data_IF_998288212891
#
_entry.id   IF_998288212891
#
_cell.length_a   1.000
_cell.length_b   1.000
_cell.length_c   1.000
_cell.angle_alpha   90.00
_cell.angle_beta   90.00
_cell.angle_gamma   90.00
#
_symmetry.space_group_name_H-M   'P 1'
#
loop_
_entity.id
_entity.type
_entity.pdbx_description
1 polymer ?
#
# COMPACT_ATOMS: atom_id res chain seq x y z
N UNK A 1 21.36 5.30 -25.74
CA UNK A 1 19.89 6.38 -26.91
C UNK A 1 19.93 7.80 -25.94
N UNK A 2 18.76 8.59 -26.19
CA UNK A 2 18.97 9.57 -25.56
C UNK A 2 18.26 9.48 -24.50
N UNK A 3 16.78 8.64 -24.26
CA UNK A 3 16.13 8.27 -23.46
C UNK A 3 17.51 7.98 -22.06
N UNK A 4 17.96 6.38 -22.52
CA UNK A 4 19.08 6.28 -21.41
C UNK A 4 20.26 7.21 -20.62
N UNK A 5 20.78 7.86 -21.56
CA UNK A 5 21.23 9.20 -21.03
C UNK A 5 20.77 9.95 -20.48
N UNK A 6 19.53 10.30 -20.82
CA UNK A 6 18.85 11.55 -19.56
C UNK A 6 17.90 10.92 -18.44
N UNK A 7 17.79 9.14 -18.14
CA UNK A 7 17.53 8.50 -17.55
C UNK A 7 18.37 8.18 -16.32
N UNK A 8 19.84 7.88 -16.97
CA UNK A 8 20.75 8.00 -15.88
C UNK A 8 20.95 9.58 -15.32
N UNK A 9 21.53 10.48 -16.47
CA UNK A 9 21.54 11.66 -15.59
C UNK A 9 20.83 12.27 -14.75
N UNK A 10 19.19 11.89 -14.83
CA UNK A 10 18.34 12.08 -13.71
C UNK A 10 18.21 11.42 -12.99
N UNK A 11 18.88 10.13 -12.83
CA UNK A 11 18.83 9.26 -11.53
C UNK A 11 19.88 9.62 -10.63
N UNK A 12 21.05 9.73 -11.35
CA UNK A 12 22.33 10.61 -10.59
C UNK A 12 22.13 12.00 -9.87
N UNK A 13 21.17 12.99 -10.67
CA UNK A 13 21.16 13.62 -10.56
C UNK A 13 20.25 13.94 -8.60
N UNK A 14 19.12 12.92 -8.86
CA UNK A 14 18.32 12.56 -7.61
C UNK A 14 19.33 11.81 -6.27
N UNK A 15 19.80 11.14 -6.30
CA UNK A 15 20.61 10.69 -5.62
C UNK A 15 21.88 11.99 -4.92
N UNK A 16 22.32 12.65 -5.67
CA UNK A 16 23.20 13.91 -5.25
C UNK A 16 22.61 14.90 -4.57
N UNK A 17 21.33 15.00 -4.90
CA UNK A 17 20.18 15.26 -4.15
C UNK A 17 19.74 15.01 -2.84
N UNK A 18 19.74 13.60 -2.83
CA UNK A 18 19.36 12.76 -1.93
C UNK A 18 20.16 13.33 -0.53
N UNK A 19 21.96 12.42 -0.98
CA UNK A 19 23.22 13.19 0.13
C UNK A 19 23.36 14.10 -0.12
N UNK A 20 22.85 15.45 -0.18
CA UNK A 20 22.88 16.57 0.25
C UNK A 20 22.38 16.70 1.02
N UNK A 21 20.88 16.36 0.92
CA UNK A 21 19.93 16.65 2.04
C UNK A 21 20.38 16.13 3.36
N UNK A 22 20.46 14.96 3.11
CA UNK A 22 21.08 13.93 4.54
C UNK A 22 22.10 14.65 5.39
N UNK A 23 22.89 15.34 4.54
CA UNK A 23 23.95 16.10 5.81
C UNK A 23 23.85 17.08 5.90
N UNK A 24 22.71 17.98 5.57
CA UNK A 24 22.21 19.26 5.96
C UNK A 24 21.83 19.53 7.82
N UNK A 25 22.40 19.92 8.09
CA UNK A 25 22.44 20.53 9.66
C UNK A 25 20.74 20.54 9.92
N UNK A 26 19.76 20.89 8.80
CA UNK A 26 18.38 21.08 9.30
C UNK A 26 17.80 19.60 8.98
N UNK A 27 18.03 18.94 7.90
CA UNK A 27 17.59 17.54 8.32
C UNK A 27 17.96 17.00 9.18
N UNK A 28 19.50 16.49 10.04
CA UNK A 28 19.93 16.04 10.77
C UNK A 28 19.02 16.62 12.28
N UNK A 29 18.58 17.71 12.69
CA UNK A 29 17.89 18.04 13.31
C UNK A 29 16.63 17.61 13.38
N UNK A 30 15.98 17.90 11.80
CA UNK A 30 14.36 17.76 12.18
C UNK A 30 14.29 15.88 12.17
N UNK A 31 15.10 15.59 12.08
CA UNK A 31 15.18 13.88 11.86
C UNK A 31 16.44 13.72 13.33
N UNK A 32 16.66 14.03 14.09
CA UNK A 32 17.20 13.47 15.33
C UNK A 32 17.12 12.50 15.88
N UNK A 33 15.79 12.33 16.28
CA UNK A 33 15.14 10.67 16.71
C UNK A 33 14.81 9.44 16.23
N UNK A 34 14.42 9.63 14.37
CA UNK A 34 14.56 9.27 14.20
C UNK A 34 16.12 8.20 13.72
N UNK A 35 17.34 8.83 13.37
CA UNK A 35 18.43 8.67 13.23
C UNK A 35 19.34 8.11 14.61
N UNK A 36 18.55 8.10 15.86
CA UNK A 36 19.21 7.17 16.84
C UNK A 36 17.98 6.33 16.74
N UNK A 37 16.92 5.90 16.78
CA UNK A 37 16.20 4.94 16.52
C UNK A 37 15.78 4.01 15.59
N UNK A 38 16.73 4.67 13.91
CA UNK A 38 16.14 3.67 13.51
C UNK A 38 17.32 2.66 13.02
N UNK A 39 16.78 1.49 12.56
CA UNK A 39 17.46 0.34 11.97
C UNK A 39 18.12 0.22 10.70
N UNK A 40 19.35 1.39 10.83
CA UNK A 40 19.92 1.50 9.34
C UNK A 40 20.92 0.35 8.99
N UNK A 41 21.22 -0.93 9.86
CA UNK A 41 21.47 -2.15 9.37
C UNK A 41 20.93 -3.02 8.82
N UNK A 42 19.35 -3.38 8.92
CA UNK A 42 18.50 -4.19 8.42
C UNK A 42 17.79 -2.94 7.40
N UNK A 43 17.35 -1.66 8.11
CA UNK A 43 16.60 -1.01 6.73
C UNK A 43 17.70 0.51 5.82
N UNK A 44 18.39 0.12 5.35
CA UNK A 44 19.38 0.93 4.78
C UNK A 44 18.56 2.26 4.03
N UNK A 45 18.62 3.42 4.22
CA UNK A 45 18.33 4.78 3.45
C UNK A 45 18.30 4.34 1.70
N UNK A 46 17.44 4.26 1.63
CA UNK A 46 17.36 3.72 0.12
C UNK A 46 17.86 4.78 -1.28
N UNK A 47 18.72 5.01 -1.85
CA UNK A 47 19.08 6.82 -2.70
C UNK A 47 18.58 5.89 -4.21
N UNK A 48 18.45 6.75 -4.82
CA UNK A 48 17.98 6.55 -6.07
C UNK A 48 18.95 5.95 -7.08
N UNK A 49 18.39 4.56 -7.39
CA UNK A 49 19.49 3.56 -8.04
C UNK A 49 19.33 2.80 -8.92
N UNK A 50 17.75 3.13 -9.63
CA UNK A 50 16.43 2.39 -10.32
C UNK A 50 15.80 3.70 -10.95
N UNK A 51 15.64 3.50 -12.25
CA UNK A 51 14.75 4.09 -13.21
C UNK A 51 14.53 3.55 -14.32
N UNK A 52 13.29 4.25 -15.22
CA UNK A 52 12.51 3.61 -16.02
C UNK A 52 11.76 4.90 -16.62
N UNK A 53 12.07 4.82 -18.12
CA UNK A 53 11.54 5.92 -19.23
C UNK A 53 11.15 5.34 -20.36
N UNK A 54 9.65 5.37 -20.32
CA UNK A 54 8.72 5.00 -21.35
C UNK A 54 8.26 6.03 -22.33
N UNK A 55 8.33 5.63 -23.30
CA UNK A 55 7.88 7.26 -23.80
C UNK A 55 6.46 6.27 -25.15
N UNK A 56 5.34 6.57 -25.44
CA UNK A 56 4.26 6.21 -26.00
C UNK A 56 4.17 7.38 -26.91
N UNK A 57 3.19 6.42 -28.30
CA UNK A 57 2.46 7.89 -29.36
C UNK A 57 1.36 7.57 -28.65
N UNK A 58 -0.11 8.54 -29.28
CA UNK A 58 -0.88 8.59 -29.32
C UNK A 58 -1.82 7.53 -29.34
N UNK A 59 -1.38 6.30 -29.93
CA UNK A 59 -2.02 5.05 -29.79
C UNK A 59 -1.51 3.78 -29.09
N UNK A 60 -0.76 4.69 -28.00
CA UNK A 60 -0.09 3.91 -27.01
C UNK A 60 0.63 2.75 -27.64
N UNK A 61 1.41 2.93 -28.74
CA UNK A 61 2.89 2.03 -29.19
C UNK A 61 3.92 2.79 -28.54
N UNK A 62 5.05 1.65 -28.27
CA UNK A 62 5.80 1.84 -27.43
C UNK A 62 6.88 2.77 -28.31
N UNK A 63 7.29 3.73 -28.48
CA UNK A 63 8.53 4.54 -29.37
C UNK A 63 9.65 4.38 -28.67
N UNK A 64 10.32 4.19 -27.06
CA UNK A 64 11.47 4.11 -26.30
C UNK A 64 11.01 3.81 -25.14
N UNK A 65 11.63 2.62 -24.52
CA UNK A 65 11.51 1.53 -23.41
C UNK A 65 13.13 1.66 -23.11
N UNK A 66 13.25 2.66 -21.67
CA UNK A 66 14.61 2.56 -21.10
C UNK A 66 15.01 1.97 -19.76
N UNK A 67 15.87 1.64 -19.53
CA UNK A 67 15.87 0.94 -17.80
C UNK A 67 17.02 1.86 -17.06
N UNK A 68 17.33 1.91 -16.15
CA UNK A 68 19.04 2.30 -15.57
C UNK A 68 18.81 1.62 -14.35
N UNK A 69 20.00 1.05 -13.61
CA UNK A 69 21.03 0.80 -14.62
C UNK A 69 20.80 -0.15 -15.89
N UNK A 70 21.62 -0.37 -16.71
CA UNK A 70 21.52 -0.73 -17.97
C UNK A 70 22.75 -1.76 -18.07
N UNK A 71 22.31 -2.75 -19.35
CA UNK A 71 24.08 -3.10 -19.42
C UNK A 71 24.04 -3.50 -20.99
N UNK A 72 25.18 -3.62 -21.33
CA UNK A 72 25.35 -4.09 -22.94
C UNK A 72 25.70 -5.38 -23.06
N UNK A 73 24.46 -5.61 -23.66
CA UNK A 73 23.76 -6.72 -24.58
C UNK A 73 24.83 -7.91 -24.81
N UNK A 74 26.09 -7.26 -25.90
CA UNK A 74 27.14 -8.21 -26.55
C UNK A 74 28.16 -8.78 -25.52
N UNK A 75 28.02 -7.97 -24.19
CA UNK A 75 29.11 -8.56 -23.06
C UNK A 75 27.99 -9.52 -22.55
N UNK A 76 26.91 -10.09 -22.48
CA UNK A 76 26.41 -10.77 -21.60
C UNK A 76 26.34 -11.95 -22.75
N UNK A 77 26.41 -11.85 -24.10
CA UNK A 77 26.06 -12.96 -25.30
C UNK A 77 27.67 -13.51 -25.34
N UNK A 78 28.98 -12.45 -25.17
CA UNK A 78 30.19 -12.94 -25.32
C UNK A 78 30.67 -13.97 -24.05
N UNK A 79 29.78 -13.55 -23.05
CA UNK A 79 30.29 -14.94 -22.11
C UNK A 79 31.54 -13.92 -21.13
N UNK A 80 32.01 -14.78 -20.20
CA UNK A 80 32.97 -14.50 -19.94
C UNK A 80 33.05 -13.85 -18.40
N UNK A 81 33.79 -12.94 -17.47
CA UNK A 81 33.88 -12.65 -16.50
C UNK A 81 33.01 -11.07 -16.11
N UNK A 82 32.53 -10.38 -17.86
CA UNK A 82 31.84 -9.65 -17.66
C UNK A 82 30.35 -9.76 -17.79
N UNK A 83 30.23 -10.78 -18.16
CA UNK A 83 28.77 -11.59 -18.25
C UNK A 83 28.39 -11.82 -16.84
N UNK A 84 29.20 -12.43 -16.34
CA UNK A 84 29.59 -13.11 -14.57
C UNK A 84 29.18 -11.71 -13.74
N UNK A 85 29.72 -10.66 -13.92
CA UNK A 85 29.67 -9.19 -12.88
C UNK A 85 28.08 -8.96 -13.52
N UNK A 86 28.08 -8.78 -14.78
CA UNK A 86 26.17 -8.22 -14.82
C UNK A 86 25.41 -9.39 -14.48
N UNK A 87 25.46 -10.64 -14.38
CA UNK A 87 24.11 -11.38 -13.79
C UNK A 87 24.42 -11.60 -12.49
N UNK A 88 25.44 -11.27 -11.62
CA UNK A 88 25.89 -11.26 -10.19
C UNK A 88 25.61 -9.55 -9.58
N UNK A 89 25.11 -8.49 -10.45
CA UNK A 89 24.83 -7.13 -9.82
C UNK A 89 23.72 -7.26 -8.94
N UNK A 90 23.99 -6.50 -7.72
CA UNK A 90 22.60 -6.87 -6.91
C UNK A 90 21.75 -5.75 -7.16
N UNK A 91 21.96 -5.03 -8.26
CA UNK A 91 20.65 -3.94 -8.68
C UNK A 91 19.79 -4.46 -10.03
N UNK A 92 20.06 -6.26 -10.24
CA UNK A 92 19.54 -7.21 -10.79
C UNK A 92 19.19 -6.49 -12.17
N UNK A 93 20.40 -6.37 -12.63
CA UNK A 93 20.73 -5.45 -14.43
C UNK A 93 19.61 -5.97 -15.41
N UNK A 94 19.21 -6.99 -15.25
CA UNK A 94 18.41 -8.12 -15.94
C UNK A 94 17.22 -7.78 -15.73
N UNK A 95 16.66 -7.27 -14.63
CA UNK A 95 15.47 -7.18 -14.27
C UNK A 95 14.81 -5.48 -15.57
N UNK A 96 13.66 -5.83 -16.34
CA UNK A 96 12.86 -5.05 -17.21
C UNK A 96 12.00 -4.22 -16.13
N UNK A 97 12.62 -3.24 -15.62
CA UNK A 97 11.71 -2.40 -14.22
C UNK A 97 10.38 -1.90 -15.10
N UNK A 98 10.53 -1.52 -16.32
CA UNK A 98 9.09 -1.02 -16.71
C UNK A 98 8.01 -2.26 -16.57
N UNK A 99 8.49 -3.51 -16.85
CA UNK A 99 7.34 -4.33 -16.90
C UNK A 99 7.33 -5.43 -15.46
N UNK A 100 8.47 -5.82 -15.12
CA UNK A 100 8.73 -6.53 -13.94
C UNK A 100 8.69 -5.83 -12.52
N UNK A 101 8.55 -4.58 -12.22
CA UNK A 101 8.59 -3.52 -10.86
C UNK A 101 7.35 -3.04 -10.74
N UNK A 102 7.16 -2.58 -9.77
CA UNK A 102 6.12 -2.17 -9.09
C UNK A 102 6.35 -0.65 -8.55
N UNK A 103 5.54 0.58 -9.19
CA UNK A 103 6.23 1.43 -8.23
C UNK A 103 4.74 2.21 -7.76
N UNK A 104 4.54 2.52 -6.88
CA UNK A 104 3.42 3.72 -5.99
C UNK A 104 3.27 4.79 -7.15
N UNK A 105 2.60 4.95 -7.28
CA UNK A 105 2.00 5.91 -8.21
C UNK A 105 2.08 7.70 -7.74
N UNK A 106 2.04 7.67 -6.47
CA UNK A 106 1.59 8.83 -5.21
C UNK A 106 0.30 9.99 -6.42
N UNK A 107 0.62 11.34 -6.36
CA UNK A 107 -0.55 12.28 -6.97
C UNK A 107 -0.83 11.37 -8.54
N UNK A 108 -0.09 10.86 -8.94
CA UNK A 108 -0.77 10.91 -10.42
C UNK A 108 -2.14 10.22 -10.12
N UNK A 109 -2.49 8.98 -9.17
CA UNK A 109 -3.47 8.36 -8.85
C UNK A 109 -4.24 9.39 -8.67
N UNK A 110 -4.63 10.79 -8.54
CA UNK A 110 -5.63 11.38 -7.82
C UNK A 110 -6.24 11.84 -9.39
N UNK A 111 -5.19 11.74 -10.67
CA UNK A 111 -6.24 11.53 -11.45
C UNK A 111 -7.59 10.52 -11.66
N UNK A 112 -7.43 9.70 -11.61
CA UNK A 112 -8.49 8.28 -11.38
C UNK A 112 -9.24 8.54 -10.15
N UNK A 113 -9.11 9.22 -8.82
CA UNK A 113 -9.79 9.86 -7.96
C UNK A 113 -10.26 10.84 -8.48
N UNK A 114 -10.31 11.61 -8.73
CA UNK A 114 -11.14 13.13 -9.67
C UNK A 114 -11.99 12.57 -10.21
N UNK A 115 -11.58 11.89 -11.06
CA UNK A 115 -12.40 11.70 -12.26
C UNK A 115 -13.67 10.87 -11.77
N UNK A 116 -13.44 9.32 -11.24
CA UNK A 116 -14.33 8.50 -10.49
C UNK A 116 -15.08 9.33 -9.58
N UNK A 117 -14.57 10.74 -8.72
CA UNK A 117 -15.19 11.40 -8.01
C UNK A 117 -16.50 12.46 -8.91
N UNK A 118 -16.16 12.71 -9.90
CA UNK A 118 -16.94 13.44 -10.62
C UNK A 118 -17.90 12.77 -11.41
N UNK A 119 -17.76 11.79 -12.38
CA UNK A 119 -18.59 10.69 -12.91
C UNK A 119 -19.47 9.56 -11.94
N UNK A 120 -19.30 9.21 -10.37
CA UNK A 120 -19.92 9.15 -9.95
C UNK A 120 -21.21 10.06 -9.30
N UNK A 121 -20.99 11.27 -9.62
CA UNK A 121 -21.78 12.39 -8.94
C UNK A 121 -21.00 12.59 -7.52
N UNK A 122 -20.13 12.16 -6.81
CA UNK A 122 -20.21 12.61 -5.40
C UNK A 122 -19.07 13.59 -5.07
N UNK A 123 -18.89 14.37 -6.24
CA UNK A 123 -18.73 15.48 -6.11
C UNK A 123 -19.06 16.36 -7.52
N UNK A 124 -19.34 17.42 -7.55
CA UNK A 124 -19.83 18.24 -8.41
C UNK A 124 -18.46 19.20 -8.77
N UNK A 125 -18.49 19.51 -10.39
CA UNK A 125 -17.70 20.42 -10.91
C UNK A 125 -17.11 21.57 -10.15
N UNK A 126 -18.07 22.35 -9.40
CA UNK A 126 -17.74 23.95 -9.39
C UNK A 126 -17.86 23.44 -7.71
N UNK A 127 -17.94 22.16 -7.09
CA UNK A 127 -17.86 22.26 -5.52
C UNK A 127 -16.48 22.64 -4.51
N UNK A 128 -16.32 23.23 -3.91
CA UNK A 128 -15.42 23.80 -3.26
C UNK A 128 -15.34 22.93 -1.90
N UNK A 129 -14.06 22.19 -1.65
CA UNK A 129 -13.25 21.80 -0.65
C UNK A 129 -12.27 22.63 0.06
N UNK A 130 -12.19 23.06 1.12
CA UNK A 130 -11.26 23.52 2.10
C UNK A 130 -10.61 22.53 2.51
N UNK A 131 -9.07 22.44 2.45
CA UNK A 131 -8.08 21.91 3.30
C UNK A 131 -7.66 22.58 4.52
N UNK A 132 -8.09 21.54 5.70
CA UNK A 132 -8.03 22.04 6.71
C UNK A 132 -6.74 21.22 7.74
N UNK A 133 -6.03 20.93 7.03
CA UNK A 133 -4.59 20.30 7.46
C UNK A 133 -4.84 18.71 7.61
N UNK A 134 -5.20 18.64 8.92
CA UNK A 134 -5.33 17.31 9.09
C UNK A 134 -6.84 16.72 8.51
N UNK A 135 -6.59 15.70 8.19
CA UNK A 135 -8.21 14.41 7.21
C UNK A 135 -8.19 13.37 8.59
N UNK A 136 -9.55 14.58 9.43
CA UNK A 136 -9.67 13.18 11.11
C UNK A 136 -10.48 12.41 10.62
N UNK A 137 -11.45 12.22 9.81
CA UNK A 137 -12.50 11.59 9.21
C UNK A 137 -12.25 9.98 9.67
N UNK A 138 -11.46 9.66 9.60
CA UNK A 138 -10.93 8.01 10.30
C UNK A 138 -9.93 7.79 11.58
N UNK A 139 -9.37 9.03 11.73
CA UNK A 139 -8.27 9.02 12.57
C UNK A 139 -8.21 9.96 13.11
N UNK A 140 -8.47 9.95 14.57
CA UNK A 140 -8.89 11.36 15.16
C UNK A 140 -7.70 12.49 16.25
N UNK A 141 -6.24 11.13 16.23
CA UNK A 141 -5.19 11.62 16.45
C UNK A 141 -4.21 12.29 15.07
N UNK A 142 -4.18 13.58 16.00
CA UNK A 142 -3.38 14.46 15.02
C UNK A 142 -1.66 14.14 14.71
N UNK A 143 -1.67 13.40 15.82
CA UNK A 143 -0.11 12.64 15.31
C UNK A 143 0.22 11.72 14.23
N UNK A 144 -1.32 11.02 13.96
CA UNK A 144 -1.03 9.73 13.16
C UNK A 144 -1.86 10.03 12.07
N UNK A 145 -3.22 10.97 11.77
CA UNK A 145 -4.33 11.45 10.95
C UNK A 145 -3.38 12.10 9.57
N UNK A 146 -3.80 11.23 8.51
CA UNK A 146 -3.33 11.92 7.17
C UNK A 146 -3.32 13.23 6.91
N UNK A 147 -2.39 14.06 6.47
CA UNK A 147 -2.53 15.69 6.50
C UNK A 147 -1.68 16.05 4.73
N UNK A 148 -1.87 17.16 4.57
CA UNK A 148 -1.90 17.89 3.22
C UNK A 148 -0.10 18.24 3.53
N UNK A 149 0.40 17.97 2.78
CA UNK A 149 2.19 18.54 2.56
C UNK A 149 2.08 19.93 2.64
N UNK A 150 1.09 20.54 2.70
CA UNK A 150 1.17 22.48 3.18
C UNK A 150 0.70 22.64 4.29
N UNK A 151 0.21 21.41 5.24
CA UNK A 151 -0.36 21.93 6.29
C UNK A 151 0.50 22.76 7.37
N UNK A 152 1.26 23.18 7.05
CA UNK A 152 2.51 23.84 8.24
C UNK A 152 2.86 25.29 7.73
N UNK A 153 2.53 25.72 6.47
CA UNK A 153 2.83 26.77 5.75
C UNK A 153 1.57 27.64 5.06
N UNK A 154 1.91 27.52 3.63
CA UNK A 154 1.14 28.05 2.81
C UNK A 154 -0.71 27.90 2.57
N UNK A 155 -1.49 27.39 3.92
CA UNK A 155 -2.55 26.99 3.90
C UNK A 155 -3.73 27.57 2.79
N UNK A 156 -3.70 28.90 2.72
CA UNK A 156 -4.20 29.61 2.00
C UNK A 156 -4.55 29.52 0.14
N UNK A 157 -3.66 28.57 -0.11
CA UNK A 157 -3.14 28.39 -1.40
C UNK A 157 -4.74 26.64 -1.59
N UNK A 158 -4.83 26.35 -0.60
CA UNK A 158 -5.43 25.07 -0.64
C UNK A 158 -6.97 25.20 -0.29
N UNK A 159 -7.20 26.65 0.22
CA UNK A 159 -8.67 27.32 1.08
C UNK A 159 -9.67 26.98 -0.61
N UNK A 160 -10.94 26.63 -0.41
CA UNK A 160 -11.92 26.73 -1.31
C UNK A 160 -11.42 25.99 -2.70
N UNK A 161 -10.61 25.07 -2.72
CA UNK A 161 -10.36 24.44 -4.16
C UNK A 161 -11.74 23.78 -4.75
N UNK A 162 -11.68 23.97 -5.99
CA UNK A 162 -12.38 23.06 -6.94
C UNK A 162 -11.70 21.50 -7.15
N UNK A 163 -11.98 20.69 -8.18
CA UNK A 163 -11.24 19.64 -8.50
C UNK A 163 -9.95 20.58 -9.15
N UNK A 164 -10.23 21.09 -10.00
CA UNK A 164 -8.99 21.81 -10.87
C UNK A 164 -7.92 22.49 -10.64
N UNK A 165 -8.07 23.07 -9.15
CA UNK A 165 -7.36 23.78 -8.89
C UNK A 165 -6.58 22.92 -7.50
N UNK A 166 -7.49 21.59 -7.24
CA UNK A 166 -6.73 20.81 -6.17
C UNK A 166 -6.06 20.04 -6.59
N UNK A 167 -6.10 19.84 -8.54
CA UNK A 167 -5.23 19.12 -9.51
C UNK A 167 -3.78 19.92 -9.69
N UNK A 168 -4.01 21.41 -9.60
CA UNK A 168 -3.05 22.22 -10.45
C UNK A 168 -2.13 22.20 -9.22
N UNK A 169 -3.06 22.62 -7.60
CA UNK A 169 -2.24 22.63 -6.58
C UNK A 169 -2.39 21.31 -5.53
N UNK A 170 -1.30 20.21 -6.23
CA UNK A 170 -1.97 18.56 -5.61
C UNK A 170 -2.38 18.96 -4.01
N UNK A 171 -3.68 19.10 -3.72
CA UNK A 171 -3.87 19.10 -2.67
C UNK A 171 -4.56 17.79 -1.85
N UNK A 172 -3.85 17.09 -1.52
CA UNK A 172 -4.03 15.49 -0.55
C UNK A 172 -4.96 15.22 0.06
N UNK A 173 -5.46 16.84 1.07
CA UNK A 173 -6.50 16.49 2.05
C UNK A 173 -7.98 16.59 0.42
N UNK A 174 -8.08 17.05 -0.28
CA UNK A 174 -9.44 17.32 -1.35
C UNK A 174 -9.30 16.14 -1.79
N UNK A 175 -8.14 15.70 -2.13
CA UNK A 175 -8.67 13.77 -2.73
C UNK A 175 -9.00 12.69 -1.74
N UNK A 176 -8.31 12.97 -0.34
CA UNK A 176 -8.91 12.31 0.67
C UNK A 176 -10.32 12.34 1.11
N UNK A 177 -10.72 13.66 0.75
CA UNK A 177 -12.42 13.34 0.67
C UNK A 177 -12.88 12.96 -0.38
N UNK A 178 -12.61 13.53 -1.46
CA UNK A 178 -12.96 12.65 -2.64
C UNK A 178 -12.97 10.79 -2.06
N UNK A 179 -11.98 10.52 -1.87
CA UNK A 179 -11.86 8.86 -1.69
C UNK A 179 -12.56 8.41 -0.32
N UNK A 180 -12.83 9.36 0.18
CA UNK A 180 -13.84 9.00 1.65
C UNK A 180 -15.31 8.77 0.55
N UNK A 181 -15.94 9.65 0.15
CA UNK A 181 -17.23 9.51 -1.04
C UNK A 181 -17.22 8.74 -1.51
N UNK A 182 -16.03 8.01 -2.61
CA UNK A 182 -16.26 7.32 -3.02
C UNK A 182 -16.61 5.69 -2.62
N UNK A 183 -15.75 5.85 -1.53
CA UNK A 183 -15.59 4.93 -0.97
C UNK A 183 -14.27 3.96 -1.93
N UNK A 184 -14.36 2.36 -0.84
CA UNK A 184 -12.92 1.49 -1.46
C UNK A 184 -13.70 0.75 -2.85
N UNK A 185 -14.93 0.15 -3.09
CA UNK A 185 -15.18 -0.30 -3.98
C UNK A 185 -15.64 0.34 -5.32
N UNK A 186 -16.20 1.74 -5.38
CA UNK A 186 -16.28 2.11 -6.65
C UNK A 186 -14.54 2.79 -7.08
N UNK A 187 -13.75 3.44 -6.30
CA UNK A 187 -12.07 3.78 -5.71
C UNK A 187 -11.60 2.65 -6.93
N UNK A 188 -11.47 1.75 -6.24
CA UNK A 188 -11.43 0.07 -7.12
C UNK A 188 -11.76 0.19 -8.55
N UNK A 189 -12.92 0.13 -8.87
CA UNK A 189 -13.74 0.29 -10.19
C UNK A 189 -12.87 0.84 -10.97
N UNK A 190 -13.55 2.21 -10.75
CA UNK A 190 -12.77 3.33 -11.57
C UNK A 190 -11.16 2.97 -11.72
N UNK A 191 -10.59 2.73 -10.67
CA UNK A 191 -8.63 1.99 -11.08
C UNK A 191 -8.67 0.82 -12.16
N UNK A 192 -9.63 -0.14 -12.10
CA UNK A 192 -10.21 -1.38 -12.83
C UNK A 192 -10.05 -0.50 -14.51
N UNK A 193 -11.19 0.22 -14.57
CA UNK A 193 -11.95 0.91 -15.76
C UNK A 193 -10.20 1.69 -16.41
N UNK A 194 -9.39 2.35 -16.13
CA UNK A 194 -8.28 3.04 -16.16
C UNK A 194 -7.65 1.61 -16.47
N UNK A 195 -7.47 0.62 -16.38
CA UNK A 195 -6.59 -0.58 -16.53
C UNK A 195 -5.59 -0.47 -15.24
N UNK A 196 -5.58 -0.80 -14.35
CA UNK A 196 -4.59 -0.47 -13.21
C UNK A 196 -4.49 -1.53 -12.55
N UNK A 197 -5.73 -2.72 -12.81
CA UNK A 197 -5.60 -4.08 -12.07
C UNK A 197 -5.61 -5.25 -13.32
N UNK A 198 -4.89 -4.78 -14.04
CA UNK A 198 -4.98 -5.76 -15.36
C UNK A 198 -3.11 -5.67 -15.99
N UNK A 199 -2.64 -6.80 -16.48
CA UNK A 199 -1.71 -7.02 -17.36
C UNK A 199 -1.85 -5.49 -18.66
N UNK A 200 -1.30 -5.12 -18.97
CA UNK A 200 -1.42 -4.23 -20.65
C UNK A 200 -1.56 -4.72 -21.64
N UNK A 201 -1.04 -5.96 -21.96
CA UNK A 201 -0.90 -6.98 -22.83
C UNK A 201 0.46 -6.78 -24.15
N UNK A 202 1.41 -5.84 -23.62
CA UNK A 202 2.47 -5.80 -24.59
C UNK A 202 2.89 -7.25 -24.42
N UNK A 203 3.49 -6.74 -26.02
CA UNK A 203 3.76 -7.92 -25.94
C UNK A 203 5.54 -8.19 -25.97
N UNK A 204 5.92 -8.36 -24.52
CA UNK A 204 6.82 -8.56 -24.55
C UNK A 204 6.76 -9.40 -22.55
N UNK A 205 7.99 -10.13 -22.98
CA UNK A 205 7.72 -11.29 -21.24
C UNK A 205 8.02 -10.35 -19.99
N UNK A 206 7.71 -10.89 -18.89
CA UNK A 206 8.05 -10.40 -17.81
C UNK A 206 7.19 -9.01 -17.01
N UNK A 207 5.80 -9.10 -18.21
CA UNK A 207 5.07 -8.09 -16.99
C UNK A 207 4.85 -8.69 -15.48
N UNK A 208 4.21 -7.77 -14.87
CA UNK A 208 3.73 -8.15 -13.60
C UNK A 208 2.52 -7.55 -13.55
N UNK A 209 1.53 -7.97 -12.82
CA UNK A 209 0.14 -7.61 -12.45
C UNK A 209 0.54 -6.14 -11.59
N UNK A 210 -0.12 -5.12 -12.06
CA UNK A 210 -0.65 -3.99 -10.72
C UNK A 210 -1.64 -4.41 -9.86
N UNK A 211 -1.74 -3.89 -8.48
CA UNK A 211 -2.29 -3.86 -7.71
C UNK A 211 -2.89 -2.96 -7.28
N UNK A 212 -4.18 -2.48 -6.78
CA UNK A 212 -4.76 -1.56 -6.41
C UNK A 212 -5.31 -2.06 -5.42
N UNK A 213 -4.96 -0.96 -3.67
CA UNK A 213 -5.44 -1.83 -2.41
C UNK A 213 -7.06 -1.88 -2.11
N UNK A 214 -7.36 -2.83 -1.85
CA UNK A 214 -9.20 -3.29 -1.38
C UNK A 214 -9.02 -4.26 -0.23
N UNK A 215 -10.71 -4.58 0.02
CA UNK A 215 -10.53 -5.48 1.27
C UNK A 215 -9.80 -6.90 0.51
N UNK A 216 -10.07 -7.09 -0.94
CA UNK A 216 -9.97 -8.47 -1.79
C UNK A 216 -8.61 -8.68 -1.87
N UNK A 217 -7.80 -7.50 -2.24
CA UNK A 217 -6.76 -7.68 -2.02
C UNK A 217 -5.80 -7.86 -1.28
N UNK A 218 -6.16 -7.41 0.06
CA UNK A 218 -5.90 -7.30 1.28
C UNK A 218 -5.83 -8.65 1.76
N UNK A 219 -7.44 -9.00 2.12
CA UNK A 219 -7.76 -10.25 2.27
C UNK A 219 -8.55 -11.00 1.66
N UNK A 220 -8.99 -12.05 1.04
CA UNK A 220 -10.30 -12.64 0.13
C UNK A 220 -10.86 -13.64 1.08
N UNK A 221 -12.09 -13.54 1.42
CA UNK A 221 -12.49 -14.52 2.50
C UNK A 221 -13.14 -15.76 1.90
N UNK A 222 -13.11 -15.72 0.50
CA UNK A 222 -13.67 -16.50 -0.22
C UNK A 222 -12.43 -17.90 -0.83
N UNK A 223 -11.06 -17.45 -0.41
CA UNK A 223 -9.62 -18.18 -0.88
C UNK A 223 -9.14 -18.67 0.47
N UNK A 224 -8.64 -20.10 0.36
CA UNK A 224 -7.88 -20.20 1.51
C UNK A 224 -6.83 -19.35 1.82
N UNK A 225 -6.44 -19.15 3.13
CA UNK A 225 -5.30 -18.21 3.72
C UNK A 225 -4.16 -18.15 3.17
N UNK A 226 -3.68 -18.56 2.39
CA UNK A 226 -2.27 -18.69 1.71
C UNK A 226 -2.45 -18.65 0.03
N UNK A 227 -3.71 -18.40 0.05
CA UNK A 227 -3.97 -17.59 -1.23
C UNK A 227 -5.09 -16.14 -1.27
N UNK A 228 -5.37 -15.77 0.03
CA UNK A 228 -6.38 -14.91 0.39
C UNK A 228 -6.02 -13.53 -0.68
N UNK A 229 -4.40 -13.29 -0.35
CA UNK A 229 -3.85 -11.83 -0.51
C UNK A 229 -3.47 -11.74 -1.81
N UNK A 230 -2.97 -10.80 -2.57
CA UNK A 230 -2.65 -10.52 -3.65
C UNK A 230 -1.17 -10.09 -3.67
N UNK A 231 -0.88 -9.58 -3.13
CA UNK A 231 0.72 -8.67 -2.69
C UNK A 231 0.90 -8.62 -1.06
N UNK A 232 0.58 -9.48 -0.26
CA UNK A 232 0.79 -9.51 1.12
C UNK A 232 0.94 -11.11 1.91
N UNK A 233 1.84 -11.24 2.86
CA UNK A 233 1.86 -12.08 3.68
C UNK A 233 0.33 -11.93 4.83
N UNK A 234 0.65 -11.04 5.11
CA UNK A 234 -0.72 -10.74 6.17
C UNK A 234 -1.51 -11.26 6.29
N UNK A 235 -2.59 -11.30 5.59
CA UNK A 235 -3.50 -12.99 6.15
C UNK A 235 -2.79 -14.14 7.28
N UNK A 236 -1.64 -14.76 6.21
CA UNK A 236 -0.76 -15.99 6.84
C UNK A 236 -0.21 -15.28 8.36
N UNK A 237 0.24 -14.73 8.52
CA UNK A 237 0.57 -13.62 9.70
C UNK A 237 -0.39 -13.77 10.71
N UNK A 238 -1.57 -12.87 10.31
CA UNK A 238 -2.42 -13.24 11.16
C UNK A 238 -3.39 -14.49 11.49
N UNK A 239 -3.42 -14.96 10.83
CA UNK A 239 -3.64 -16.49 11.07
C UNK A 239 -2.77 -17.16 12.08
N UNK A 240 -1.93 -17.47 11.64
CA UNK A 240 -0.93 -17.97 12.80
C UNK A 240 -0.88 -17.40 14.49
N UNK A 241 -1.09 -15.93 14.37
CA UNK A 241 -1.41 -15.14 14.85
C UNK A 241 -2.44 -15.29 16.36
N UNK A 242 -3.61 -15.28 15.61
CA UNK A 242 -4.65 -15.69 15.85
C UNK A 242 -4.52 -17.78 16.58
N UNK A 243 -4.08 -18.32 15.38
CA UNK A 243 -3.96 -19.65 16.49
C UNK A 243 -3.28 -19.74 17.63
N UNK A 244 -1.95 -19.48 17.60
CA UNK A 244 -0.92 -19.21 18.33
C UNK A 244 -1.26 -18.66 19.66
N UNK A 245 -2.07 -17.33 19.84
CA UNK A 245 -3.11 -17.21 20.46
C UNK A 245 -3.78 -17.85 21.45
N UNK A 246 -4.86 -18.32 21.00
CA UNK A 246 -5.90 -19.19 21.17
C UNK A 246 -5.25 -20.76 21.68
N UNK A 247 -4.45 -21.00 21.20
CA UNK A 247 -3.85 -22.35 22.03
C UNK A 247 -3.03 -21.67 23.50
N UNK A 248 -2.05 -20.74 22.89
CA UNK A 248 -1.81 -20.39 24.55
C UNK A 248 -2.74 -19.98 25.34
N UNK A 249 -4.07 -19.66 25.11
CA UNK A 249 -5.26 -19.33 26.08
C UNK A 249 -6.02 -20.44 26.88
N UNK A 250 -6.03 -21.45 25.49
CA UNK A 250 -6.52 -22.79 25.86
C UNK A 250 -5.58 -23.68 27.26
N UNK A 251 -4.19 -24.14 26.88
CA UNK A 251 -3.11 -24.17 27.73
C UNK A 251 -3.46 -23.57 29.01
N UNK A 252 -3.66 -22.41 29.10
CA UNK A 252 -3.17 -21.45 30.36
C UNK A 252 -4.32 -21.99 31.39
N UNK A 253 -5.98 -22.58 30.56
CA UNK A 253 -6.66 -23.13 31.31
C UNK A 253 -6.83 -24.52 31.59
N UNK A 254 -6.12 -25.45 30.92
CA UNK A 254 -5.97 -26.93 31.27
C UNK A 254 -6.71 -27.41 29.73
N UNK A 255 -6.43 -26.40 28.83
CA UNK A 255 -7.50 -26.92 27.89
C UNK A 255 -6.69 -27.45 26.30
N UNK A 256 -6.75 -28.15 26.11
CA UNK A 256 -5.67 -28.83 24.58
C UNK A 256 -6.40 -28.41 23.38
N UNK A 257 -6.21 -27.75 22.21
CA UNK A 257 -7.19 -27.51 21.03
C UNK A 257 -6.03 -28.77 19.99
N UNK A 258 -6.76 -29.33 19.15
CA UNK A 258 -5.90 -29.81 17.94
C UNK A 258 -6.01 -28.74 16.76
N UNK A 259 -5.10 -28.73 15.71
CA UNK A 259 -4.74 -27.69 14.79
C UNK A 259 -5.65 -27.34 14.03
N UNK A 260 -6.66 -28.76 13.49
CA UNK A 260 -7.71 -28.71 12.69
C UNK A 260 -8.87 -27.23 13.11
N UNK A 261 -8.95 -27.65 14.55
CA UNK A 261 -10.17 -26.59 15.21
C UNK A 261 -9.64 -25.58 15.47
N UNK A 262 -8.49 -25.37 16.06
CA UNK A 262 -7.63 -23.97 16.11
C UNK A 262 -7.73 -23.31 14.52
N UNK A 263 -7.46 -24.07 13.28
CA UNK A 263 -7.73 -23.02 12.08
C UNK A 263 -8.83 -23.16 11.87
N UNK A 264 -9.81 -23.58 11.65
CA UNK A 264 -11.17 -23.46 11.94
C UNK A 264 -11.52 -22.76 12.49
N UNK A 265 -11.15 -22.41 13.65
CA UNK A 265 -11.90 -20.63 14.08
C UNK A 265 -10.92 -19.46 13.98
N UNK A 266 -9.81 -19.89 13.59
CA UNK A 266 -8.86 -18.82 13.33
C UNK A 266 -9.52 -18.12 11.79
N UNK A 267 -9.60 -19.11 10.97
CA UNK A 267 -10.73 -18.46 9.42
C UNK A 267 -11.56 -17.92 9.76
N UNK A 268 -12.71 -18.57 10.88
CA UNK A 268 -13.99 -17.95 10.79
C UNK A 268 -13.99 -16.82 11.38
N UNK A 269 -12.85 -16.67 12.19
CA UNK A 269 -12.41 -14.92 13.00
C UNK A 269 -11.94 -14.07 11.99
N UNK A 270 -11.24 -14.32 11.00
CA UNK A 270 -10.80 -13.47 9.72
C UNK A 270 -12.12 -12.93 8.98
N UNK A 271 -12.76 -14.41 8.69
CA UNK A 271 -13.96 -14.21 7.59
C UNK A 271 -15.36 -13.56 8.17
N UNK A 272 -15.19 -13.43 9.80
CA UNK A 272 -16.39 -12.56 10.24
C UNK A 272 -15.56 -11.27 10.42
N UNK A 273 -14.42 -10.43 10.77
CA UNK A 273 -14.28 -9.64 10.22
C UNK A 273 -14.40 -9.05 8.95
N UNK A 274 -14.28 -9.39 8.15
CA UNK A 274 -14.57 -8.98 6.51
C UNK A 274 -16.14 -8.45 6.73
N UNK A 275 -17.13 -9.57 6.83
CA UNK A 275 -18.14 -10.13 6.80
C UNK A 275 -19.27 -8.91 7.27
N UNK A 276 -18.87 -8.46 8.47
CA UNK A 276 -19.59 -7.81 9.50
C UNK A 276 -19.34 -6.50 9.52
N UNK A 277 -20.23 -5.58 10.45
CA UNK A 277 -19.21 -4.26 10.58
C UNK A 277 -18.53 -4.43 12.21
N UNK A 278 -17.93 -3.54 12.45
CA UNK A 278 -16.89 -3.86 13.48
C UNK A 278 -17.41 -3.85 15.05
N UNK A 279 -18.70 -2.66 15.09
CA UNK A 279 -19.54 -3.10 15.93
C UNK A 279 -20.30 -4.08 16.42
N UNK A 280 -20.23 -4.99 15.77
CA UNK A 280 -20.42 -6.38 16.41
C UNK A 280 -19.56 -7.51 16.39
N UNK A 281 -18.18 -7.14 16.34
CA UNK A 281 -17.05 -7.97 16.43
C UNK A 281 -16.97 -8.68 17.23
N UNK A 282 -17.02 -8.15 18.66
CA UNK A 282 -17.07 -8.51 19.94
C UNK A 282 -17.88 -9.29 20.27
N UNK A 283 -19.32 -9.70 19.84
CA UNK A 283 -19.87 -10.66 19.98
C UNK A 283 -20.18 -11.57 19.13
N UNK A 284 -19.59 -11.29 18.24
CA UNK A 284 -19.32 -12.55 17.30
C UNK A 284 -18.16 -13.47 17.69
N UNK A 285 -17.05 -12.54 18.02
CA UNK A 285 -15.83 -13.33 17.96
C UNK A 285 -16.10 -14.19 19.70
N UNK A 286 -17.03 -13.56 20.30
CA UNK A 286 -17.58 -14.95 21.24
C UNK A 286 -18.05 -16.17 20.90
N UNK A 287 -19.26 -15.53 20.26
CA UNK A 287 -19.98 -16.50 19.87
C UNK A 287 -18.88 -17.71 18.67
N UNK A 288 -18.20 -17.24 17.99
CA UNK A 288 -17.13 -18.32 17.15
C UNK A 288 -16.12 -19.02 18.31
N UNK A 289 -15.83 -18.42 19.56
CA UNK A 289 -15.06 -18.77 20.69
C UNK A 289 -15.86 -19.82 21.00
N UNK A 290 -16.82 -19.36 21.50
CA UNK A 290 -17.58 -20.83 22.07
C UNK A 290 -18.10 -21.77 21.14
N UNK A 291 -18.39 -21.91 19.86
CA UNK A 291 -19.03 -23.30 19.25
C UNK A 291 -17.78 -23.80 18.36
N UNK A 292 -16.75 -23.49 17.98
CA UNK A 292 -14.95 -23.93 17.41
C UNK A 292 -14.66 -24.44 18.75
N UNK A 293 -14.49 -23.69 19.49
CA UNK A 293 -13.42 -24.52 20.82
C UNK A 293 -14.05 -24.98 21.82
N UNK A 294 -15.15 -24.69 21.89
CA UNK A 294 -16.36 -24.57 23.48
C UNK A 294 -15.56 -24.22 24.49
N UNK A 295 -14.59 -22.80 23.89
CA UNK A 295 -14.22 -22.10 25.30
C UNK A 295 -15.29 -21.62 26.96
N UNK A 296 -15.30 -21.82 27.53
CA UNK A 296 -16.17 -21.03 28.62
C UNK A 296 -16.69 -19.76 28.66
N UNK A 297 -17.63 -19.60 29.09
CA UNK A 297 -17.98 -17.92 28.63
C UNK A 297 -17.12 -17.10 30.32
N UNK A 298 -16.45 -17.73 31.11
CA UNK A 298 -15.39 -16.78 31.93
C UNK A 298 -14.28 -16.33 31.45
N UNK A 299 -14.07 -17.29 30.01
CA UNK A 299 -12.67 -17.00 29.13
C UNK A 299 -13.43 -16.37 27.83
N UNK A 300 -14.39 -16.36 27.17
CA UNK A 300 -14.53 -15.27 26.26
C UNK A 300 -15.11 -13.99 26.77
N UNK A 301 -15.74 -13.97 27.91
CA UNK A 301 -15.78 -12.77 28.75
C UNK A 301 -14.62 -11.76 29.36
N UNK A 302 -13.36 -12.67 28.70
CA UNK A 302 -12.29 -11.86 30.02
C UNK A 302 -11.64 -11.29 28.47
N UNK A 303 -11.26 -9.59 28.97
CA UNK A 303 -10.56 -8.57 28.25
C UNK A 303 -9.43 -9.33 27.17
N UNK A 304 -8.47 -10.13 28.20
CA UNK A 304 -7.35 -10.69 26.88
C UNK A 304 -7.44 -11.36 26.00
N UNK A 305 -8.53 -12.44 25.94
CA UNK A 305 -8.91 -13.13 24.80
C UNK A 305 -9.36 -12.36 23.72
N UNK A 306 -10.47 -11.51 24.11
CA UNK A 306 -11.00 -10.95 23.14
C UNK A 306 -10.11 -9.63 22.47
N UNK A 307 -9.34 -8.56 23.14
CA UNK A 307 -8.88 -7.70 23.01
C UNK A 307 -7.53 -7.95 21.99
N UNK A 308 -6.70 -9.10 22.31
CA UNK A 308 -5.77 -9.49 21.30
C UNK A 308 -5.94 -10.05 20.03
N UNK A 309 -7.47 -11.13 19.57
CA UNK A 309 -8.08 -11.18 18.59
C UNK A 309 -8.71 -10.44 17.85
N UNK A 310 -9.11 -9.19 18.78
CA UNK A 310 -9.95 -8.21 18.05
C UNK A 310 -8.14 -7.63 17.18
N UNK A 311 -7.14 -7.12 18.09
CA UNK A 311 -6.01 -6.48 17.16
C UNK A 311 -5.72 -7.21 15.99
N UNK A 312 -5.62 -8.60 16.27
CA UNK A 312 -4.89 -9.30 14.96
C UNK A 312 -6.31 -9.54 13.86
N UNK A 313 -7.48 -9.96 13.97
CA UNK A 313 -8.54 -9.43 12.57
C UNK A 313 -8.41 -7.86 12.01
N UNK A 314 -8.10 -6.95 12.94
CA UNK A 314 -8.56 -5.61 12.30
C UNK A 314 -7.50 -5.54 11.53
N UNK A 315 -6.39 -6.24 11.37
CA UNK A 315 -5.09 -6.06 10.57
C UNK A 315 -5.57 -6.64 9.26
N UNK A 316 -6.10 -7.37 9.15
CA UNK A 316 -6.93 -7.88 7.69
C UNK A 316 -8.15 -6.80 7.11
N UNK A 317 -8.47 -6.36 7.96
CA UNK A 317 -9.81 -5.32 7.68
C UNK A 317 -9.52 -4.14 6.76
N UNK A 318 -9.98 -3.88 5.68
CA UNK A 318 -9.41 -2.53 5.40
C UNK A 318 -10.43 -1.63 5.38
N UNK A 319 -10.16 -0.66 5.97
CA UNK A 319 -10.79 0.73 6.52
C UNK A 319 -10.73 2.18 5.53
N UNK A 320 -11.43 3.12 6.34
CA UNK A 320 -11.53 4.18 5.50
C UNK A 320 -9.82 4.69 5.18
N UNK A 321 -9.22 4.69 6.13
CA UNK A 321 -8.12 5.38 6.49
C UNK A 321 -7.16 4.86 5.16
N UNK A 322 -6.91 3.50 4.89
CA UNK A 322 -7.12 2.70 3.46
C UNK A 322 -7.17 3.55 2.47
N UNK A 323 -8.19 3.42 2.59
CA UNK A 323 -8.98 3.88 0.98
C UNK A 323 -8.81 5.16 0.80
N UNK A 324 -8.95 6.18 1.70
CA UNK A 324 -7.99 7.66 1.13
C UNK A 324 -6.54 8.21 1.22
N UNK A 325 -5.59 6.89 1.43
CA UNK A 325 -3.99 6.55 1.07
C UNK A 325 -4.03 6.48 -0.49
N UNK A 326 -5.20 4.95 -0.71
CA UNK A 326 -5.00 4.81 -1.88
C UNK A 326 -5.75 5.64 -2.97
N UNK A 327 -7.17 6.49 -2.36
CA UNK A 327 -7.23 7.74 -3.35
C UNK A 327 -5.78 8.82 -3.57
N UNK A 328 -5.27 8.75 -2.79
CA UNK A 328 -3.74 9.50 -3.24
C UNK A 328 -2.65 8.26 -3.87
N UNK A 329 -2.88 7.75 -3.90
CA UNK A 329 -1.94 6.38 -4.88
C UNK A 329 -0.91 5.98 -3.74
N UNK A 330 -1.12 6.40 -2.13
CA UNK A 330 0.14 5.79 -1.63
C UNK A 330 -0.24 4.36 -1.36
N UNK A 331 -1.45 3.77 -2.10
CA UNK A 331 -2.08 2.37 -1.00
C UNK A 331 -1.74 1.52 -2.90
N UNK A 332 -1.33 1.88 -3.69
CA UNK A 332 -1.46 1.73 -4.78
C UNK A 332 -0.43 1.17 -5.54
#
# INVERSE_FOLDING_TARGET
>A
TVAERALASNVARIRDKQEDLMVSSKWLEDNRTLIATYDWEHYPLELAEHGVMLVLDMQARVLAMANYPTYDLNALVAGGDEARAILSDYRILMLNYALGSRATPGSIFKMVTGFGALDSGVLKPDEMISDMGYYTAYNSDLSTAPKCWISEGYRSQHYYQTIVEGLEHPCSYFFYECGSRLGETRLYQYAAAFGLTSKTGIDLPGEVRSVVGSQNTLYDPTKPVGESSQDTSRPIIVFNSIKSHLKKCGESRGMEYDNERLSSCAKRLMDMAVAYPESSWVENMRTILMEELNMPRSMVYSNSVITDTYNYINDIKWGGSQTILTATGQSV
#
